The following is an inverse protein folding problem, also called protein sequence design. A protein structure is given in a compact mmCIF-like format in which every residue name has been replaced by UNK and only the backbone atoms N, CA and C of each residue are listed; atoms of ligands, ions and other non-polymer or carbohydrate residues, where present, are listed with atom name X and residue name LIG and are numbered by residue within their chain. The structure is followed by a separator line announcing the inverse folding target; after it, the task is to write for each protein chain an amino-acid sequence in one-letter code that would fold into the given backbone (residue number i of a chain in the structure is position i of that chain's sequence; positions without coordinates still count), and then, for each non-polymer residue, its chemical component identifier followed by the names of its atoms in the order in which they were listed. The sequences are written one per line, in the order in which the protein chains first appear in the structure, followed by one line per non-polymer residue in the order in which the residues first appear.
data_IF_442547059824
#
_entry.id   IF_442547059824
#
_cell.length_a   1.000
_cell.length_b   1.000
_cell.length_c   1.000
_cell.angle_alpha   90.00
_cell.angle_beta   90.00
_cell.angle_gamma   90.00
#
_symmetry.space_group_name_H-M   'P 1'
#
loop_
_entity.id
_entity.type
_entity.pdbx_description
1 polymer ?
#
# COMPACT_ATOMS: atom_id res chain seq x y z
N UNK A 1 -2.56 -8.93 -6.58
CA UNK A 1 -1.22 -9.18 -6.52
C UNK A 1 -0.29 -8.15 -6.32
N UNK A 2 -0.66 -6.88 -7.44
CA UNK A 2 0.58 -5.71 -7.13
C UNK A 2 0.06 -4.77 -6.16
N UNK A 3 -0.70 -4.84 -5.76
CA UNK A 3 -1.76 -3.41 -5.34
C UNK A 3 -1.22 -3.66 -3.46
N UNK A 4 -1.22 -5.00 -2.83
CA UNK A 4 -0.72 -5.17 -1.59
C UNK A 4 0.61 -5.14 -1.54
N UNK A 5 2.15 -5.66 -2.39
CA UNK A 5 3.02 -5.02 -2.32
C UNK A 5 2.93 -3.06 -2.42
N UNK A 6 2.89 -2.53 -3.41
CA UNK A 6 2.48 -1.10 -3.78
C UNK A 6 1.96 -0.69 -2.29
N UNK A 7 0.96 -1.34 -1.73
CA UNK A 7 0.57 -0.51 -0.91
C UNK A 7 1.86 -0.91 0.72
N UNK A 8 2.30 -1.72 1.19
CA UNK A 8 3.24 -2.40 1.87
C UNK A 8 4.48 -1.20 2.22
N UNK A 9 4.63 -1.23 0.33
CA UNK A 9 5.79 0.02 0.18
C UNK A 9 5.71 1.45 0.79
N UNK A 10 4.27 1.56 -0.01
CA UNK A 10 4.46 2.89 0.61
C UNK A 10 3.92 3.40 2.07
N UNK A 11 3.45 2.19 2.33
CA UNK A 11 3.44 2.20 3.70
C UNK A 11 4.74 2.88 4.81
N UNK A 12 5.37 2.00 4.35
CA UNK A 12 7.18 2.24 4.33
C UNK A 12 7.72 3.46 4.22
N UNK A 13 7.22 4.22 3.17
CA UNK A 13 7.54 5.70 3.02
C UNK A 13 7.96 5.46 1.72
N UNK A 14 7.28 4.96 0.97
CA UNK A 14 7.86 4.41 -0.51
C UNK A 14 6.74 5.68 -1.46
N UNK A 15 7.53 6.81 -1.98
CA UNK A 15 6.52 8.05 -2.62
C UNK A 15 6.29 7.67 -4.13
N UNK A 16 7.10 7.24 -4.71
CA UNK A 16 6.84 6.69 -6.10
C UNK A 16 7.68 5.80 -6.33
N UNK A 17 6.74 4.79 -7.29
CA UNK A 17 7.47 3.80 -8.22
C UNK A 17 8.06 3.72 -9.60
N UNK A 18 8.81 2.80 -9.82
CA UNK A 18 9.56 2.82 -11.03
C UNK A 18 9.48 1.22 -11.18
N UNK A 19 9.02 0.92 -12.39
CA UNK A 19 8.57 -0.70 -12.85
C UNK A 19 9.84 -0.94 -13.51
N UNK A 20 10.14 -2.28 -12.98
CA UNK A 20 11.33 -2.95 -13.88
C UNK A 20 10.38 -4.02 -14.43
N UNK A 21 10.60 -4.13 -15.34
CA UNK A 21 10.73 -3.44 -17.04
C UNK A 21 9.48 -4.06 -17.61
N UNK A 22 9.28 -2.93 -18.55
CA UNK A 22 8.34 -3.09 -20.19
C UNK A 22 9.53 -4.02 -21.01
N UNK A 23 8.90 -5.14 -21.54
CA UNK A 23 10.05 -5.81 -22.07
C UNK A 23 9.42 -5.47 -23.65
N UNK A 24 10.45 -5.36 -24.84
CA UNK A 24 9.98 -5.12 -25.63
C UNK A 24 10.02 -6.32 -26.79
N UNK A 25 8.85 -6.46 -27.13
CA UNK A 25 8.52 -8.01 -27.80
C UNK A 25 8.18 -7.68 -29.10
N UNK A 26 8.90 -7.25 -30.40
CA UNK A 26 8.79 -7.15 -31.27
C UNK A 26 7.92 -7.87 -32.83
N UNK A 27 7.98 -9.27 -32.33
CA UNK A 27 7.23 -10.07 -32.88
C UNK A 27 5.72 -9.84 -33.04
N UNK A 28 4.53 -9.58 -34.02
CA UNK A 28 3.63 -10.09 -33.82
C UNK A 28 3.05 -11.21 -34.07
N UNK A 29 2.24 -11.71 -33.41
CA UNK A 29 1.53 -13.18 -33.32
C UNK A 29 2.42 -13.85 -32.22
N UNK A 30 3.28 -13.62 -31.36
CA UNK A 30 3.99 -14.28 -30.16
C UNK A 30 2.69 -14.54 -29.60
N UNK A 31 3.06 -16.29 -29.13
CA UNK A 31 2.03 -16.56 -27.97
C UNK A 31 2.12 -15.85 -26.98
N UNK A 32 1.17 -15.74 -25.81
CA UNK A 32 1.48 -14.91 -24.95
C UNK A 32 1.86 -15.90 -23.80
N UNK A 33 1.69 -15.68 -22.36
CA UNK A 33 2.34 -14.21 -22.42
C UNK A 33 3.36 -13.76 -23.12
N UNK A 34 4.48 -13.68 -23.29
CA UNK A 34 5.83 -13.95 -24.36
C UNK A 34 7.19 -13.90 -23.45
N UNK A 35 7.49 -13.54 -23.47
CA UNK A 35 8.82 -13.38 -22.96
C UNK A 35 9.44 -11.89 -22.33
N UNK A 36 9.52 -12.09 -20.71
CA UNK A 36 10.41 -10.63 -20.09
C UNK A 36 11.98 -10.76 -19.83
N UNK A 37 12.28 -9.64 -19.58
CA UNK A 37 13.63 -9.60 -19.39
C UNK A 37 14.14 -10.13 -17.93
N UNK A 38 15.26 -11.46 -18.10
CA UNK A 38 16.10 -11.54 -16.92
C UNK A 38 14.71 -12.95 -16.65
N UNK A 39 14.00 -13.16 -17.39
CA UNK A 39 13.29 -14.40 -17.11
C UNK A 39 13.11 -14.97 -16.42
N UNK A 40 13.69 -15.06 -14.55
CA UNK A 40 12.85 -16.30 -13.57
C UNK A 40 13.32 -14.95 -12.38
N UNK A 41 11.89 -14.93 -11.57
CA UNK A 41 11.79 -14.59 -10.46
C UNK A 41 11.62 -12.93 -9.86
N UNK A 42 12.03 -12.25 -10.91
CA UNK A 42 12.37 -10.72 -10.56
C UNK A 42 10.57 -10.40 -10.76
N UNK A 43 9.83 -10.27 -9.70
CA UNK A 43 8.26 -10.05 -9.94
C UNK A 43 7.53 -10.75 -10.89
N UNK A 44 6.40 -9.93 -11.27
CA UNK A 44 5.46 -9.76 -12.59
C UNK A 44 5.90 -9.06 -13.47
N UNK A 45 6.28 -9.91 -14.65
CA UNK A 45 6.85 -9.05 -15.79
C UNK A 45 5.42 -8.48 -16.69
N UNK A 46 5.75 -6.90 -16.70
CA UNK A 46 5.24 -6.52 -17.75
C UNK A 46 4.77 -6.18 -18.45
N UNK A 47 3.52 -7.43 -19.77
CA UNK A 47 4.09 -7.31 -20.53
C UNK A 47 2.58 -7.11 -21.56
N UNK A 48 2.90 -6.57 -22.65
CA UNK A 48 1.21 -6.32 -23.32
C UNK A 48 0.81 -7.34 -23.65
N UNK A 49 1.39 -8.75 -24.03
CA UNK A 49 0.79 -10.26 -23.75
C UNK A 49 0.04 -10.79 -22.24
N UNK A 50 0.18 -10.02 -21.41
CA UNK A 50 -0.81 -10.47 -20.14
C UNK A 50 -2.05 -10.42 -20.27
N UNK A 51 -3.10 -10.98 -19.92
CA UNK A 51 -4.34 -10.81 -19.60
C UNK A 51 -4.73 -9.79 -19.10
N UNK A 52 -4.47 -9.09 -18.37
CA UNK A 52 -4.82 -8.03 -17.30
C UNK A 52 -4.21 -6.09 -18.01
N UNK A 53 -3.21 -6.72 -19.12
CA UNK A 53 -2.99 -5.59 -20.09
C UNK A 53 -4.01 -4.52 -19.97
N UNK A 54 -4.76 -4.95 -21.13
CA UNK A 54 -5.71 -4.02 -20.93
C UNK A 54 -6.11 -2.86 -19.87
N UNK A 55 -5.99 -3.34 -18.95
CA UNK A 55 -6.78 -3.11 -17.49
C UNK A 55 -5.66 -1.99 -16.67
N UNK A 56 -4.08 -2.34 -17.05
CA UNK A 56 -3.27 -1.48 -16.41
C UNK A 56 -3.43 -0.43 -15.91
N UNK A 57 -4.12 0.58 -16.95
CA UNK A 57 -4.52 2.28 -16.45
C UNK A 57 -5.18 2.28 -15.25
N UNK A 58 -5.98 1.34 -14.34
CA UNK A 58 -6.95 1.28 -13.41
C UNK A 58 -4.93 1.24 -12.10
N UNK A 59 -4.57 0.57 -12.20
CA UNK A 59 -3.52 0.23 -11.35
C UNK A 59 -2.04 1.65 -11.47
N UNK A 60 -2.24 2.05 -12.26
CA UNK A 60 -1.37 3.03 -12.49
C UNK A 60 -1.82 4.28 -11.99
N UNK A 61 -3.27 4.51 -12.42
CA UNK A 61 -4.22 5.80 -11.71
C UNK A 61 -4.15 6.01 -10.25
N UNK A 62 -4.17 4.62 -9.58
CA UNK A 62 -4.36 4.39 -8.42
C UNK A 62 -3.07 4.91 -7.99
N UNK A 63 -1.51 4.18 -8.34
CA UNK A 63 -0.18 4.63 -8.03
C UNK A 63 -0.32 6.31 -8.33
N UNK A 64 -0.68 6.81 -9.59
CA UNK A 64 -0.55 8.41 -9.80
C UNK A 64 -0.90 9.05 -8.58
N UNK A 65 -2.28 8.52 -8.01
CA UNK A 65 -3.10 9.32 -6.48
C UNK A 65 -2.09 9.19 -5.82
N UNK A 66 -1.63 8.34 -5.20
CA UNK A 66 -1.09 7.54 -4.26
C UNK A 66 0.05 8.42 -4.00
N UNK A 67 1.24 8.96 -5.55
CA UNK A 67 2.20 9.20 -5.38
C UNK A 67 1.82 11.00 -5.54
N UNK A 68 0.73 11.22 -5.92
CA UNK A 68 0.42 12.64 -5.88
C UNK A 68 0.31 12.99 -4.58
N UNK A 69 -0.49 12.21 -3.27
CA UNK A 69 -0.34 12.39 -2.12
C UNK A 69 0.64 12.93 -1.48
N UNK A 70 1.14 12.05 -1.79
CA UNK A 70 2.77 11.97 -0.77
C UNK A 70 3.77 12.85 -1.48
N UNK A 71 4.06 13.34 -2.84
CA UNK A 71 4.55 14.54 -3.56
C UNK A 71 4.07 15.89 -2.74
N UNK A 72 2.97 15.93 -2.59
CA UNK A 72 2.34 17.27 -2.15
C UNK A 72 2.36 17.42 -0.52
N UNK A 73 3.30 16.65 0.48
CA UNK A 73 3.48 16.81 1.21
C UNK A 73 4.70 16.44 1.70
N UNK A 74 5.23 16.96 3.09
CA UNK A 74 6.22 16.94 3.69
C UNK A 74 6.06 15.69 4.64
N UNK A 75 7.17 14.52 4.40
CA UNK A 75 7.00 12.98 5.17
C UNK A 75 7.32 13.83 7.04
N UNK A 76 5.85 13.12 7.99
CA UNK A 76 6.59 13.18 9.23
C UNK A 76 6.75 12.51 9.74
N UNK A 77 8.12 12.09 10.31
CA UNK A 77 8.81 11.62 11.58
C UNK A 77 9.05 12.25 13.14
N UNK A 78 9.53 11.32 13.74
CA UNK A 78 9.63 11.74 15.37
C UNK A 78 11.11 11.72 15.10
N UNK A 79 11.60 10.83 14.59
CA UNK A 79 13.51 10.46 15.01
C UNK A 79 13.63 10.35 13.76
N UNK A 80 15.00 11.10 13.84
CA UNK A 80 16.41 11.22 12.99
C UNK A 80 17.13 9.51 13.50
N UNK A 81 17.17 8.57 12.14
CA UNK A 81 18.47 7.76 12.91
C UNK A 81 19.55 7.48 11.93
N UNK A 82 20.53 7.65 12.85
CA UNK A 82 21.81 7.81 12.20
C UNK A 82 22.44 6.62 11.44
N UNK A 83 22.66 6.73 9.89
CA UNK A 83 23.13 5.17 9.58
C UNK A 83 24.73 4.93 10.33
N UNK A 84 25.32 6.02 10.57
CA UNK A 84 27.22 5.72 10.74
C UNK A 84 27.61 6.32 9.85
N UNK A 85 28.96 6.14 10.04
CA UNK A 85 29.84 6.55 8.84
C UNK A 85 30.69 5.28 8.52
N UNK A 86 29.92 4.11 8.58
CA UNK A 86 30.86 2.97 7.83
C UNK A 86 30.05 2.51 7.34
N UNK A 87 30.64 2.06 5.45
CA UNK A 87 29.98 1.99 4.09
C UNK A 87 29.55 0.80 4.09
N UNK A 88 29.75 -0.07 5.17
CA UNK A 88 29.38 -1.99 5.55
C UNK A 88 27.87 -1.44 6.03
N UNK A 89 27.26 -0.35 6.82
CA UNK A 89 26.36 -0.26 8.02
C UNK A 89 24.85 -0.24 7.34
N UNK A 90 24.05 -1.18 7.76
CA UNK A 90 22.76 -1.40 7.22
C UNK A 90 22.50 -1.58 8.86
N UNK A 91 20.91 -0.92 8.58
CA UNK A 91 20.46 -0.71 10.16
C UNK A 91 19.88 -2.51 10.25
N UNK A 92 19.68 -2.36 12.11
CA UNK A 92 19.33 -3.82 12.00
C UNK A 92 17.68 -3.54 11.83
N UNK A 93 17.14 -4.26 11.28
CA UNK A 93 15.50 -4.24 10.72
C UNK A 93 15.13 -5.15 11.86
N UNK A 94 15.44 -5.66 12.99
CA UNK A 94 14.77 -6.60 13.89
C UNK A 94 15.05 -5.57 15.33
N UNK A 95 16.09 -4.10 15.25
CA UNK A 95 15.97 -3.66 16.70
C UNK A 95 14.51 -2.86 16.70
N UNK A 96 13.47 -3.19 18.09
CA UNK A 96 12.84 -2.48 18.02
C UNK A 96 12.49 -1.11 18.32
N UNK A 97 11.82 -0.63 17.38
CA UNK A 97 11.04 1.01 17.46
C UNK A 97 9.91 0.97 18.05
N UNK A 98 9.61 1.65 18.64
CA UNK A 98 8.58 2.10 19.51
C UNK A 98 7.25 2.01 18.61
N UNK A 99 6.01 1.81 19.34
CA UNK A 99 4.46 1.44 18.47
C UNK A 99 4.55 2.93 18.22
N UNK A 100 3.85 3.58 17.37
CA UNK A 100 3.04 4.79 16.98
C UNK A 100 3.97 5.80 16.88
N UNK A 101 5.57 5.33 16.65
CA UNK A 101 6.85 6.33 16.36
C UNK A 101 7.30 6.20 14.58
N UNK A 102 7.51 7.09 13.95
CA UNK A 102 8.25 7.10 12.53
C UNK A 102 9.16 7.60 12.78
N UNK A 103 10.41 7.10 11.77
CA UNK A 103 11.73 7.46 11.48
C UNK A 103 12.39 7.86 10.02
N UNK A 104 13.08 8.26 9.75
CA UNK A 104 13.82 8.70 8.72
C UNK A 104 15.37 8.46 9.10
N UNK A 105 15.71 7.36 7.92
CA UNK A 105 16.85 7.87 7.97
C UNK A 105 18.42 9.01 8.04
N UNK A 106 19.42 8.81 8.54
CA UNK A 106 20.26 10.21 8.38
C UNK A 106 22.02 9.79 7.54
N UNK A 107 22.16 9.52 6.63
CA UNK A 107 23.55 9.53 6.59
C UNK A 107 24.32 10.80 6.82
N UNK A 108 26.15 10.37 7.25
CA UNK A 108 26.96 11.73 7.34
C UNK A 108 26.48 12.61 6.12
N UNK A 109 26.43 12.95 5.28
CA UNK A 109 26.47 13.81 4.24
C UNK A 109 25.28 15.17 4.84
N UNK A 110 24.18 14.60 5.28
CA UNK A 110 22.84 15.10 5.60
C UNK A 110 23.19 15.54 7.34
N UNK A 111 23.99 15.22 7.79
CA UNK A 111 24.22 15.35 9.43
C UNK A 111 25.07 16.48 9.45
N UNK A 112 26.27 16.16 8.05
CA UNK A 112 27.06 17.44 7.97
C UNK A 112 26.81 18.76 7.22
N UNK A 113 25.76 18.60 6.64
CA UNK A 113 25.62 19.85 5.14
C UNK A 113 24.25 20.30 5.50
N UNK A 114 23.34 19.64 6.25
CA UNK A 114 22.11 19.95 5.66
C UNK A 114 21.05 20.06 7.13
N UNK A 115 21.54 19.01 8.08
CA UNK A 115 20.95 19.56 9.06
C UNK A 115 21.19 20.92 10.16
N UNK A 116 20.19 21.18 10.45
CA UNK A 116 20.08 22.43 11.30
C UNK A 116 19.31 22.45 12.41
N UNK A 117 19.27 23.32 13.82
CA UNK A 117 18.14 23.50 14.74
C UNK A 117 17.11 24.63 14.84
N UNK A 118 15.35 24.06 14.86
CA UNK A 118 14.94 25.35 15.42
C UNK A 118 13.85 25.08 16.31
N UNK A 119 13.39 25.75 16.83
CA UNK A 119 12.52 25.39 17.88
C UNK A 119 13.06 23.95 18.87
N UNK A 120 14.17 23.93 18.93
CA UNK A 120 14.66 22.55 19.68
C UNK A 120 14.58 21.36 18.81
N UNK A 121 14.22 21.36 17.28
CA UNK A 121 14.16 20.15 16.73
C UNK A 121 15.16 20.40 15.98
N UNK A 122 15.50 19.26 15.24
CA UNK A 122 16.18 19.16 14.42
C UNK A 122 15.29 19.20 13.21
N UNK A 123 15.80 20.39 11.75
CA UNK A 123 15.50 20.86 10.77
C UNK A 123 16.11 20.24 9.36
N UNK A 124 15.37 19.96 8.35
CA UNK A 124 16.09 19.80 7.21
C UNK A 124 15.94 21.61 6.07
N UNK A 125 16.64 21.75 5.23
CA UNK A 125 16.39 23.05 4.23
C UNK A 125 14.76 22.84 3.95
N UNK A 126 14.28 21.92 3.32
CA UNK A 126 12.61 21.34 2.89
C UNK A 126 11.79 21.52 4.06
N UNK A 127 12.44 21.50 5.52
CA UNK A 127 11.54 22.05 5.90
C UNK A 127 10.59 21.03 6.90
N UNK A 128 11.47 19.58 6.66
CA UNK A 128 11.11 18.40 7.63
C UNK A 128 11.52 18.67 8.71
N UNK A 129 11.20 17.98 10.34
CA UNK A 129 11.78 18.34 11.10
C UNK A 129 11.63 17.28 12.26
N UNK A 130 12.41 16.63 13.26
CA UNK A 130 13.00 15.61 13.90
C UNK A 130 12.58 15.72 14.90
N UNK A 131 11.88 15.23 16.52
CA UNK A 131 12.39 15.23 17.87
C UNK A 131 13.31 15.32 18.47
N UNK A 132 14.26 14.22 17.64
CA UNK A 132 15.83 13.48 18.28
C UNK A 132 16.21 13.15 17.20
N UNK A 133 17.87 12.76 17.40
CA UNK A 133 18.33 12.46 16.98
C UNK A 133 19.01 10.97 17.58
N UNK A 134 19.01 9.66 16.87
CA UNK A 134 19.13 8.70 17.35
C UNK A 134 20.62 8.14 16.51
N UNK A 135 21.14 7.40 17.65
CA UNK A 135 22.57 6.81 17.13
C UNK A 135 22.83 5.49 18.08
N UNK A 136 22.39 4.61 17.39
CA UNK A 136 21.40 3.26 18.53
C UNK A 136 23.11 2.33 18.78
N UNK A 137 23.88 2.55 17.94
CA UNK A 137 25.29 1.77 18.16
C UNK A 137 26.35 2.82 18.62
N UNK A 138 27.12 1.95 19.42
CA UNK A 138 28.39 2.93 19.46
C UNK A 138 29.28 2.27 18.72
N UNK A 139 29.47 2.79 17.89
CA UNK A 139 30.17 2.93 16.37
C UNK A 139 31.56 3.35 16.19
N UNK A 140 32.35 2.80 15.44
CA UNK A 140 33.29 4.09 15.31
C UNK A 140 32.54 5.64 14.05
N UNK A 141 33.06 6.43 14.80
CA UNK A 141 33.13 7.88 14.28
C UNK A 141 33.93 8.67 13.67
N UNK A 142 33.90 9.23 12.49
CA UNK A 142 34.56 10.94 12.09
C UNK A 142 34.84 11.80 13.13
N UNK A 143 35.61 12.21 13.03
CA UNK A 143 35.64 13.57 14.28
C UNK A 143 34.48 14.57 13.64
N UNK A 144 34.68 14.67 12.18
CA UNK A 144 33.83 15.63 11.91
C UNK A 144 32.03 15.55 12.23
N UNK A 145 31.71 14.32 12.36
CA UNK A 145 30.88 13.72 12.91
C UNK A 145 30.19 14.08 13.78
N UNK A 146 31.29 13.75 15.12
CA UNK A 146 31.23 14.21 16.19
C UNK A 146 30.99 15.57 16.62
N UNK A 147 31.85 16.18 16.10
CA UNK A 147 31.88 18.32 16.31
C UNK A 147 30.27 18.84 15.65
N UNK A 148 29.78 18.11 14.27
CA UNK A 148 28.36 18.22 14.02
C UNK A 148 27.31 17.81 14.95
N UNK A 149 27.35 16.59 15.34
CA UNK A 149 26.63 16.21 16.71
C UNK A 149 26.97 17.71 17.86
N UNK A 150 28.00 17.55 18.37
CA UNK A 150 27.90 18.77 19.09
C UNK A 150 27.57 19.87 18.64
N UNK A 151 27.77 20.43 17.33
CA UNK A 151 26.70 21.52 16.46
C UNK A 151 25.13 21.78 17.08
N UNK A 152 24.77 20.54 16.79
CA UNK A 152 23.24 20.65 16.48
C UNK A 152 22.77 20.28 18.20
N UNK A 153 23.66 19.98 19.26
CA UNK A 153 22.94 19.58 20.19
C UNK A 153 23.49 21.02 21.11
N UNK A 154 24.48 21.80 20.95
CA UNK A 154 24.54 23.10 21.18
C UNK A 154 23.85 24.22 20.87
N UNK A 155 22.97 23.83 19.37
CA UNK A 155 21.84 24.66 18.94
C UNK A 155 20.36 24.09 19.51
N UNK A 156 20.53 23.01 20.24
CA UNK A 156 19.14 23.00 20.75
C UNK A 156 18.77 21.49 20.41
N UNK A 157 18.92 20.60 19.94
CA UNK A 157 18.64 19.58 19.80
C UNK A 157 19.37 18.14 20.78
N UNK A 158 17.91 17.41 20.75
CA UNK A 158 17.91 16.13 21.59
C UNK A 158 18.71 14.85 20.83
N UNK A 159 19.95 14.61 21.29
CA UNK A 159 20.47 12.86 21.04
C UNK A 159 20.27 11.95 21.63
N UNK A 160 19.92 10.80 21.78
CA UNK A 160 20.24 9.79 22.08
C UNK A 160 21.07 8.36 21.41
N UNK A 161 22.10 8.40 22.19
CA UNK A 161 22.93 7.28 21.78
C UNK A 161 24.50 6.97 22.85
N UNK A 162 24.92 6.76 22.79
CA UNK A 162 26.38 6.25 23.30
C UNK A 162 27.55 6.82 22.81
N UNK A 163 28.50 7.21 23.34
CA UNK A 163 29.87 7.58 22.51
C UNK A 163 30.59 6.50 21.49
N UNK A 164 31.19 7.21 20.54
CA UNK A 164 31.82 6.72 19.43
C UNK A 164 32.66 5.33 20.33
N UNK A 165 32.94 4.48 19.86
CA UNK A 165 34.17 3.35 20.26
C UNK A 165 35.51 3.85 20.00
N UNK A 166 35.49 4.31 18.79
CA UNK A 166 36.52 5.05 17.81
C UNK A 166 36.56 5.29 16.61
N UNK A 167 37.74 6.42 16.44
CA UNK A 167 37.60 7.20 15.28
C UNK A 167 37.31 6.27 13.79
N UNK A 168 36.65 6.73 13.49
CA UNK A 168 36.35 5.69 11.90
C UNK A 168 37.63 6.38 10.66
N UNK A 169 38.53 6.79 11.30
CA UNK A 169 39.94 7.75 10.29
C UNK A 169 40.75 6.62 11.04
N UNK A 170 42.15 6.90 9.69
CA UNK A 170 43.50 6.75 10.73
C UNK A 170 44.40 8.07 10.58
N UNK A 171 43.22 9.59 10.39
CA UNK A 171 44.20 10.55 10.12
C UNK A 171 44.35 11.36 11.74
N UNK A 172 43.81 10.77 12.86
CA UNK A 172 44.11 11.14 14.13
C UNK A 172 44.37 10.05 14.54
N UNK A 173 45.15 10.18 16.26
CA UNK A 173 45.13 8.76 17.03
C UNK A 173 44.08 9.04 18.37
N UNK A 174 43.83 7.79 19.05
CA UNK A 174 42.44 7.95 19.97
C UNK A 174 42.92 8.79 20.77
N UNK A 175 43.69 8.87 21.16
CA UNK A 175 43.61 10.52 22.44
C UNK A 175 43.00 11.93 21.88
N UNK A 176 43.29 11.87 20.94
CA UNK A 176 43.15 13.21 20.15
C UNK A 176 41.53 12.98 19.81
N UNK A 177 40.76 11.57 19.15
CA UNK A 177 39.24 11.79 19.36
C UNK A 177 38.47 11.44 20.70
N UNK A 178 39.07 10.83 21.74
CA UNK A 178 38.87 11.01 22.80
C UNK A 178 38.60 12.53 23.12
N UNK A 179 39.15 13.49 23.02
CA UNK A 179 39.39 14.89 23.39
C UNK A 179 37.36 15.55 22.51
N UNK A 180 37.73 15.11 20.97
CA UNK A 180 36.60 15.38 20.33
C UNK A 180 34.93 15.04 20.99
N UNK A 181 35.54 13.63 21.34
CA UNK A 181 34.02 12.94 21.99
C UNK A 181 33.80 13.57 22.99
N UNK A 182 34.38 13.78 24.18
CA UNK A 182 34.25 14.21 25.43
C UNK A 182 33.45 15.71 25.25
N UNK A 183 33.63 16.31 24.26
CA UNK A 183 32.47 17.63 24.00
C UNK A 183 31.23 17.41 23.77
N UNK A 184 30.63 16.15 23.58
CA UNK A 184 29.32 15.51 23.81
C UNK A 184 29.41 14.66 24.75
N UNK A 185 30.32 13.52 25.24
CA UNK A 185 29.80 12.43 25.66
C UNK A 185 30.76 13.04 27.09
N UNK A 186 30.75 12.49 28.28
CA UNK A 186 31.12 12.50 29.13
C UNK A 186 31.42 11.33 29.85
N UNK A 187 31.23 10.19 29.32
CA UNK A 187 31.82 8.73 30.03
C UNK A 187 30.38 8.42 31.13
N UNK A 188 29.68 9.27 31.23
CA UNK A 188 28.64 9.03 32.03
C UNK A 188 26.94 8.62 31.65
N UNK A 189 26.39 7.64 32.35
CA UNK A 189 25.13 7.36 31.71
C UNK A 189 24.11 8.61 32.70
N UNK A 190 22.91 8.55 31.50
CA UNK A 190 21.95 9.97 31.87
C UNK A 190 21.65 11.16 30.63
N UNK A 191 21.28 12.37 31.25
CA UNK A 191 20.90 13.16 30.66
C UNK A 191 21.67 14.21 30.70
N UNK A 192 22.97 14.64 29.44
CA UNK A 192 23.89 15.70 29.88
C UNK A 192 23.31 16.46 29.28
N UNK A 193 23.49 18.54 29.30
CA UNK A 193 22.75 19.41 29.13
C UNK A 193 24.14 19.77 28.16
N UNK A 194 24.07 20.71 26.98
CA UNK A 194 25.35 21.64 26.48
C UNK A 194 24.22 22.41 25.61
N UNK A 195 24.69 23.48 26.01
CA UNK A 195 23.76 25.03 25.21
C UNK A 195 22.36 24.68 25.65
N UNK A 196 21.95 24.76 24.40
CA UNK A 196 20.30 25.01 24.67
C UNK A 196 19.95 23.52 24.22
N UNK A 197 20.91 22.11 24.19
CA UNK A 197 20.43 20.81 23.94
C UNK A 197 20.35 19.88 24.96
N UNK A 198 20.49 18.41 24.59
CA UNK A 198 20.80 17.52 25.59
C UNK A 198 21.20 15.91 24.69
N UNK A 199 22.22 15.65 25.38
CA UNK A 199 22.64 14.15 25.22
C UNK A 199 21.74 13.28 26.32
N UNK A 200 21.57 12.01 25.56
CA UNK A 200 20.93 10.97 26.46
C UNK A 200 21.66 9.90 25.94
N UNK A 201 22.63 9.24 27.25
CA UNK A 201 23.10 7.75 26.82
C UNK A 201 23.36 6.60 28.10
N UNK A 202 23.40 5.75 27.71
CA UNK A 202 23.15 4.37 28.55
C UNK A 202 21.46 4.50 28.70
N UNK A 203 21.02 4.87 28.13
CA UNK A 203 19.50 3.82 27.62
C UNK A 203 18.99 4.08 26.29
N UNK A 204 18.27 3.07 25.86
CA UNK A 204 17.78 2.81 25.00
C UNK A 204 16.54 3.87 24.57
N UNK A 205 16.12 3.83 23.28
CA UNK A 205 15.30 4.51 22.39
C UNK A 205 13.40 4.94 22.89
N UNK A 206 13.30 4.00 23.59
CA UNK A 206 11.94 3.64 24.23
C UNK A 206 12.03 4.73 25.62
N UNK A 207 13.26 4.14 26.36
CA UNK A 207 13.52 4.53 27.35
C UNK A 207 13.38 6.34 27.19
N UNK A 208 14.00 7.07 26.58
CA UNK A 208 13.93 8.06 26.07
C UNK A 208 13.40 8.71 25.59
N UNK A 209 12.17 8.19 24.92
CA UNK A 209 11.34 8.96 24.56
C UNK A 209 10.14 8.70 25.61
N UNK A 210 10.07 8.16 26.40
CA UNK A 210 9.17 8.10 27.70
C UNK A 210 9.77 9.31 28.85
N UNK A 211 10.79 9.41 29.12
CA UNK A 211 11.66 10.22 29.53
C UNK A 211 11.68 11.97 28.82
N UNK A 212 10.98 11.76 27.49
CA UNK A 212 11.00 13.51 26.75
C UNK A 212 9.44 13.40 27.21
N UNK A 213 8.50 12.62 26.96
CA UNK A 213 6.98 12.94 27.42
C UNK A 213 6.74 12.91 26.25
N UNK A 214 7.31 12.24 25.09
CA UNK A 214 6.86 12.19 23.53
C UNK A 214 5.12 11.56 23.90
N UNK A 215 4.58 11.74 22.45
CA UNK A 215 3.39 11.01 22.24
C UNK A 215 3.33 10.17 21.33
N UNK A 216 2.87 9.05 20.92
CA UNK A 216 2.77 8.44 19.65
C UNK A 216 1.59 9.45 18.82
N UNK A 217 2.39 9.53 17.59
CA UNK A 217 1.55 10.20 16.27
C UNK A 217 0.59 9.46 15.83
N UNK A 218 0.43 7.85 15.46
CA UNK A 218 -0.51 6.86 15.37
C UNK A 218 -0.68 5.72 15.75
N UNK A 219 -1.53 5.30 16.96
CA UNK A 219 -1.56 4.00 17.44
C UNK A 219 -2.57 3.57 16.71
N UNK A 220 -2.22 2.41 15.95
CA UNK A 220 -2.88 1.50 14.85
C UNK A 220 -2.69 -0.04 14.85
N UNK A 221 -2.45 -0.26 15.99
CA UNK A 221 -2.46 -1.74 16.12
C UNK A 221 -1.42 -2.52 15.22
N UNK A 222 -2.15 -3.45 14.53
CA UNK A 222 -0.98 -4.33 13.03
C UNK A 222 -1.46 -3.44 11.86
N UNK A 223 -1.62 -2.39 11.83
CA UNK A 223 -2.10 -1.43 10.38
C UNK A 223 -0.44 -0.88 10.16
N UNK A 224 -0.08 -1.04 9.30
CA UNK A 224 1.47 0.11 9.00
C UNK A 224 0.93 1.37 8.15
N UNK A 225 1.34 1.93 8.21
CA UNK A 225 1.28 3.73 8.06
C UNK A 225 2.24 4.06 7.84
N UNK A 226 2.02 5.63 6.86
CA UNK A 226 2.68 6.82 7.10
C UNK A 226 1.90 8.05 7.18
N UNK A 227 2.78 8.76 7.23
CA UNK A 227 2.49 10.50 7.73
C UNK A 227 2.91 11.35 6.68
N UNK A 228 2.02 11.88 6.50
CA UNK A 228 2.63 13.50 5.54
C UNK A 228 1.61 14.66 5.93
N UNK A 229 2.05 16.06 5.68
CA UNK A 229 1.56 17.15 6.35
C UNK A 229 1.85 18.20 5.03
N UNK A 230 1.29 19.11 4.74
CA UNK A 230 1.35 20.43 4.20
C UNK A 230 0.55 21.75 5.05
N UNK A 231 0.29 22.61 4.50
CA UNK A 231 0.13 24.25 5.19
C UNK A 231 -1.44 23.76 5.29
N UNK A 232 -2.02 23.04 4.67
CA UNK A 232 -3.53 23.08 4.40
C UNK A 232 -4.06 21.77 5.34
N UNK A 233 -3.28 20.63 5.29
CA UNK A 233 -3.96 19.13 5.97
C UNK A 233 -2.69 18.42 6.18
N UNK A 234 -2.86 17.54 7.56
CA UNK A 234 -2.38 16.11 7.75
C UNK A 234 -2.89 14.96 7.22
N UNK A 235 -1.89 13.89 6.44
CA UNK A 235 -3.05 13.32 6.20
C UNK A 235 -1.87 11.63 6.05
N UNK A 236 -2.59 10.40 6.46
CA UNK A 236 -2.21 9.20 6.89
C UNK A 236 -2.37 8.44 6.16
N UNK A 237 -1.30 7.71 5.28
CA UNK A 237 -1.80 6.40 4.52
C UNK A 237 -2.08 5.42 5.42
N UNK A 238 -3.04 4.59 5.16
CA UNK A 238 -2.90 3.46 6.39
C UNK A 238 -3.78 2.39 5.32
N UNK A 239 -2.76 1.38 6.16
CA UNK A 239 -2.68 -0.49 4.95
C UNK A 239 -3.21 -0.89 6.20
N UNK A 240 -4.69 -1.55 6.11
CA UNK A 240 -4.94 -2.58 7.01
C UNK A 240 -5.80 -3.47 6.28
N UNK A 241 -5.80 -4.97 6.44
CA UNK A 241 -7.24 -5.93 5.87
C UNK A 241 -8.56 -5.68 7.06
N UNK A 242 -8.12 -5.70 8.00
CA UNK A 242 -9.48 -5.54 9.39
C UNK A 242 -9.89 -3.94 9.80
N UNK A 243 -11.04 -3.74 10.15
CA UNK A 243 -11.38 -2.76 10.49
C UNK A 243 -10.62 -2.84 12.14
N UNK A 244 -10.08 -1.61 12.25
CA UNK A 244 -9.58 -1.08 13.26
C UNK A 244 -9.90 0.19 13.84
N UNK A 245 -9.41 0.17 15.33
CA UNK A 245 -9.23 1.88 15.52
C UNK A 245 -8.55 1.94 16.01
N UNK A 246 -8.30 3.94 14.89
CA UNK A 246 -6.90 4.28 14.50
C UNK A 246 -6.80 5.67 15.39
N UNK A 247 -6.15 5.87 16.46
CA UNK A 247 -5.75 6.72 17.59
C UNK A 247 -4.61 8.14 16.69
N UNK A 248 -5.38 8.96 16.41
CA UNK A 248 -4.27 9.39 15.63
C UNK A 248 -3.46 10.50 16.72
N UNK A 249 -2.59 11.74 16.82
CA UNK A 249 -2.00 12.53 17.20
C UNK A 249 -2.37 13.76 16.71
N UNK A 250 -3.37 13.83 15.98
CA UNK A 250 -3.82 14.56 15.24
C UNK A 250 -5.47 15.51 15.38
N UNK A 251 -5.96 16.90 14.99
CA UNK A 251 -6.88 17.56 15.66
C UNK A 251 -7.93 17.75 14.50
N UNK A 252 -7.64 17.81 13.47
CA UNK A 252 -8.68 18.22 12.06
C UNK A 252 -9.82 17.37 11.81
N UNK A 253 -10.73 17.47 11.68
CA UNK A 253 -11.76 16.75 10.93
C UNK A 253 -11.32 15.50 10.04
N UNK A 254 -11.50 14.50 10.08
CA UNK A 254 -10.73 13.04 9.61
C UNK A 254 -11.91 12.73 8.21
N UNK A 255 -11.31 12.46 7.20
CA UNK A 255 -12.30 12.51 5.73
C UNK A 255 -11.61 10.96 5.48
N UNK A 256 -11.99 10.11 4.87
CA UNK A 256 -11.31 8.76 4.12
C UNK A 256 -11.18 9.08 2.69
N UNK A 257 -10.33 9.45 2.20
CA UNK A 257 -9.45 9.48 0.78
C UNK A 257 -9.40 7.72 0.16
N UNK A 258 -10.31 7.64 -0.96
CA UNK A 258 -9.77 6.39 -1.34
C UNK A 258 -8.91 6.60 -2.82
N UNK A 259 -7.84 6.26 -2.46
CA UNK A 259 -6.78 6.36 -3.93
C UNK A 259 -7.67 5.53 -5.37
N UNK A 260 -8.36 4.27 -5.10
CA UNK A 260 -8.29 3.37 -5.86
C UNK A 260 -9.53 4.74 -7.18
N UNK A 261 -10.30 5.21 -6.66
CA UNK A 261 -11.40 5.57 -7.70
C UNK A 261 -11.68 7.34 -7.34
N UNK A 262 -10.42 7.92 -6.11
CA UNK A 262 -9.99 9.29 -5.93
C UNK A 262 -11.19 9.64 -5.39
N UNK A 263 -12.79 9.10 -5.08
CA UNK A 263 -13.51 9.31 -3.69
C UNK A 263 -13.12 9.63 -3.01
N UNK A 264 -13.79 10.71 -1.52
CA UNK A 264 -13.59 11.37 -0.40
C UNK A 264 -15.04 11.15 0.41
N UNK A 265 -15.05 10.75 1.19
CA UNK A 265 -16.45 10.24 2.41
C UNK A 265 -15.38 10.46 3.63
N UNK A 266 -17.11 10.98 4.75
CA UNK A 266 -16.96 11.66 5.67
C UNK A 266 -16.63 9.99 6.46
N UNK A 267 -15.63 9.88 7.72
CA UNK A 267 -15.40 8.98 8.85
C UNK A 267 -16.01 9.05 10.39
N UNK A 268 -16.53 8.21 10.91
CA UNK A 268 -16.89 8.36 12.07
C UNK A 268 -16.13 8.54 13.11
N UNK A 269 -15.68 9.47 14.09
CA UNK A 269 -14.41 9.86 14.76
C UNK A 269 -15.06 10.30 16.60
N UNK A 270 -14.32 10.38 17.09
CA UNK A 270 -14.64 10.75 18.74
C UNK A 270 -12.74 11.42 18.83
N UNK A 271 -12.72 12.18 19.85
CA UNK A 271 -12.53 13.34 21.06
C UNK A 271 -11.52 12.30 21.45
N UNK A 272 -10.43 12.46 21.81
CA UNK A 272 -10.11 12.04 23.11
C UNK A 272 -8.78 13.10 23.27
N UNK A 273 -9.00 14.19 24.55
CA UNK A 273 -8.26 15.07 24.39
C UNK A 273 -7.21 15.59 23.20
N UNK A 274 -6.17 15.77 23.19
CA UNK A 274 -5.71 16.30 22.15
C UNK A 274 -5.92 14.98 20.82
N UNK A 275 -6.30 13.91 20.94
CA UNK A 275 -6.23 13.18 20.15
C UNK A 275 -7.42 12.70 19.36
N UNK A 276 -7.28 11.83 17.84
CA UNK A 276 -8.89 11.89 17.24
C UNK A 276 -8.84 10.25 16.79
N UNK A 277 -9.83 9.79 17.75
CA UNK A 277 -10.03 7.86 17.20
C UNK A 277 -10.80 7.86 16.13
N UNK A 278 -10.74 6.90 15.46
CA UNK A 278 -11.26 6.59 13.93
C UNK A 278 -11.77 5.78 13.97
N UNK A 279 -12.77 5.08 13.39
CA UNK A 279 -13.61 3.86 13.52
C UNK A 279 -13.92 3.41 11.64
N UNK A 280 -12.85 3.36 10.93
CA UNK A 280 -12.97 3.39 9.52
C UNK A 280 -13.75 2.51 9.04
N UNK A 281 -14.19 1.52 10.31
CA UNK A 281 -14.75 0.26 9.14
C UNK A 281 -13.76 -0.41 8.62
N UNK A 282 -14.56 -1.62 7.75
CA UNK A 282 -13.30 -2.36 6.47
C UNK A 282 -12.77 -1.00 6.14
N UNK A 283 -11.86 -1.20 5.81
CA UNK A 283 -11.41 -0.29 4.75
C UNK A 283 -11.32 -0.84 3.55
N UNK A 284 -12.04 0.41 2.49
CA UNK A 284 -12.16 0.29 1.58
C UNK A 284 -10.80 -0.69 0.22
N UNK A 285 -10.88 -1.81 -0.44
CA UNK A 285 -9.47 -1.84 -0.98
C UNK A 285 -8.31 -1.95 0.14
N UNK A 286 -8.69 -2.21 1.02
CA UNK A 286 -7.30 -2.92 2.25
C UNK A 286 -6.43 -1.91 2.81
N UNK A 287 -6.56 -0.42 1.61
CA UNK A 287 -5.71 0.55 1.80
C UNK A 287 -6.15 2.08 1.91
N UNK A 288 -6.35 3.46 2.44
CA UNK A 288 -6.41 4.36 1.98
C UNK A 288 -5.93 5.67 2.31
N UNK A 289 -5.85 6.70 2.08
CA UNK A 289 -5.61 8.41 2.87
C UNK A 289 -6.29 8.58 4.40
N UNK A 290 -6.39 8.48 4.70
CA UNK A 290 -7.02 9.26 6.44
C UNK A 290 -6.85 10.98 6.69
N UNK A 291 -7.45 11.93 6.13
CA UNK A 291 -7.01 12.93 5.64
C UNK A 291 -8.04 13.96 6.63
N UNK A 292 -7.42 14.53 7.22
CA UNK A 292 -7.35 16.14 8.43
C UNK A 292 -7.18 17.21 7.66
N UNK A 293 -8.74 17.80 8.06
CA UNK A 293 -9.00 18.81 7.29
C UNK A 293 -10.12 20.17 8.17
N UNK A 294 -9.84 21.29 8.07
CA UNK A 294 -10.33 21.93 8.77
C UNK A 294 -12.00 21.96 8.80
N UNK A 295 -12.57 21.52 7.74
CA UNK A 295 -13.97 21.25 7.27
C UNK A 295 -14.55 19.86 7.39
N UNK A 296 -15.57 20.00 8.13
CA UNK A 296 -15.94 18.92 8.72
C UNK A 296 -17.23 18.33 7.35
N UNK A 297 -16.82 16.87 6.90
CA UNK A 297 -17.73 16.31 6.31
C UNK A 297 -19.32 15.78 6.72
N UNK A 298 -20.66 16.30 6.86
CA UNK A 298 -21.57 15.44 7.13
C UNK A 298 -21.76 14.15 6.99
N UNK A 299 -21.69 13.15 7.78
CA UNK A 299 -21.84 11.74 8.03
C UNK A 299 -23.55 11.60 7.59
N UNK A 300 -23.63 10.61 6.35
CA UNK A 300 -24.85 9.70 6.21
C UNK A 300 -25.23 9.66 7.02
N UNK A 301 -26.70 9.27 7.13
CA UNK A 301 -27.78 8.39 7.76
C UNK A 301 -27.53 7.06 7.33
N UNK A 302 -27.21 6.19 8.61
CA UNK A 302 -27.46 5.05 8.07
C UNK A 302 -29.23 4.34 7.51
N UNK A 303 -28.86 4.31 6.30
CA UNK A 303 -30.14 3.40 6.09
C UNK A 303 -30.42 1.76 6.20
N UNK A 304 -31.73 1.60 6.63
CA UNK A 304 -32.27 -0.08 6.52
C UNK A 304 -31.72 -0.62 4.82
N UNK A 305 -31.01 -1.43 5.03
CA UNK A 305 -30.42 -2.05 3.77
C UNK A 305 -30.89 -3.72 3.61
N UNK A 306 -31.98 -3.79 1.93
CA UNK A 306 -31.99 -5.12 2.03
C UNK A 306 -31.19 -5.78 0.50
N UNK A 307 -30.48 -7.08 0.30
CA UNK A 307 -29.98 -7.51 -0.44
C UNK A 307 -30.35 -8.51 -0.85
N UNK A 308 -30.39 -8.55 -2.49
CA UNK A 308 -30.80 -9.43 -3.34
C UNK A 308 -29.51 -10.24 -3.72
N UNK A 309 -29.90 -11.13 -3.88
CA UNK A 309 -28.61 -12.41 -4.68
C UNK A 309 -29.49 -12.08 -6.55
N UNK A 310 -28.07 -12.35 -7.32
CA UNK A 310 -28.98 -12.87 -8.83
C UNK A 310 -27.86 -14.25 -8.51
N UNK A 311 -29.10 -14.73 -9.45
CA UNK A 311 -28.70 -16.12 -10.06
C UNK A 311 -29.09 -16.30 -11.46
N UNK A 312 -29.56 -17.71 -11.90
CA UNK A 312 -29.55 -17.60 -13.38
C UNK A 312 -28.51 -17.17 -14.41
N UNK A 313 -27.14 -17.14 -14.43
CA UNK A 313 -26.17 -16.74 -15.26
C UNK A 313 -25.52 -17.40 -16.52
N UNK A 314 -25.91 -17.12 -17.76
CA UNK A 314 -24.74 -17.28 -18.77
C UNK A 314 -23.37 -16.80 -18.94
N UNK A 315 -22.50 -17.94 -18.86
CA UNK A 315 -21.19 -17.86 -19.17
C UNK A 315 -20.51 -17.82 -20.80
N UNK A 316 -20.21 -17.22 -21.60
CA UNK A 316 -19.66 -17.13 -22.62
C UNK A 316 -18.16 -17.07 -22.53
N UNK A 317 -17.67 -18.04 -23.80
CA UNK A 317 -16.11 -18.42 -23.54
C UNK A 317 -15.79 -17.90 -25.26
N UNK A 318 -14.56 -17.47 -25.07
CA UNK A 318 -14.12 -16.86 -26.62
C UNK A 318 -13.88 -18.07 -27.04
N UNK A 319 -13.90 -18.56 -28.93
CA UNK A 319 -14.02 -19.40 -28.91
C UNK A 319 -11.94 -19.40 -29.42
N UNK A 320 -11.88 -20.88 -29.32
CA UNK A 320 -10.29 -21.39 -29.96
C UNK A 320 -9.38 -21.95 -28.20
N UNK A 321 -10.32 -21.97 -26.90
CA UNK A 321 -9.43 -22.31 -26.07
C UNK A 321 -10.00 -23.58 -25.36
N UNK A 322 -10.61 -24.01 -26.17
CA UNK A 322 -11.24 -25.51 -25.56
C UNK A 322 -12.03 -25.54 -24.39
N UNK A 323 -13.27 -24.37 -24.42
CA UNK A 323 -14.21 -24.20 -23.68
C UNK A 323 -15.55 -24.04 -24.55
N UNK A 324 -16.57 -24.38 -24.22
CA UNK A 324 -18.00 -24.67 -24.28
C UNK A 324 -18.34 -22.75 -25.29
N UNK A 325 -18.76 -23.10 -25.87
CA UNK A 325 -19.48 -21.22 -26.64
C UNK A 325 -20.26 -20.25 -25.00
N UNK A 326 -20.92 -21.80 -24.63
CA UNK A 326 -21.98 -20.98 -23.26
C UNK A 326 -21.68 -22.43 -22.73
N UNK A 327 -21.92 -21.46 -21.20
CA UNK A 327 -22.62 -22.51 -20.14
C UNK A 327 -23.69 -21.82 -19.16
N UNK A 328 -24.86 -22.57 -18.96
CA UNK A 328 -25.71 -21.90 -18.34
C UNK A 328 -26.00 -22.55 -16.41
N UNK A 329 -25.48 -21.51 -16.16
CA UNK A 329 -25.73 -21.51 -13.85
C UNK A 329 -26.00 -20.96 -13.43
N UNK A 330 -27.18 -22.03 -12.28
CA UNK A 330 -27.84 -21.46 -11.22
C UNK A 330 -26.95 -20.40 -10.26
N UNK A 331 -25.38 -21.72 -10.06
CA UNK A 331 -24.61 -20.92 -9.18
C UNK A 331 -23.26 -20.80 -9.40
N UNK A 332 -22.79 -19.34 -8.90
CA UNK A 332 -21.33 -19.33 -10.03
C UNK A 332 -20.13 -20.35 -9.18
N UNK A 333 -19.23 -20.60 -9.87
CA UNK A 333 -18.11 -21.34 -9.83
C UNK A 333 -16.90 -21.06 -10.27
N UNK A 334 -15.51 -21.20 -9.77
CA UNK A 334 -14.60 -20.90 -10.38
C UNK A 334 -14.49 -21.82 -11.68
N UNK A 335 -14.01 -21.57 -12.64
CA UNK A 335 -14.36 -21.63 -13.77
C UNK A 335 -13.09 -23.71 -13.89
N UNK A 336 -12.36 -23.43 -13.26
CA UNK A 336 -11.70 -24.63 -12.69
C UNK A 336 -12.72 -26.02 -12.36
N UNK A 337 -13.50 -25.54 -11.84
CA UNK A 337 -14.42 -25.96 -10.89
C UNK A 337 -16.26 -26.60 -11.37
N UNK A 338 -16.07 -25.59 -12.53
CA UNK A 338 -17.75 -26.38 -13.44
C UNK A 338 -17.34 -27.71 -13.98
N UNK A 339 -18.44 -28.45 -13.37
CA UNK A 339 -18.88 -29.94 -13.71
C UNK A 339 -18.70 -29.92 -15.04
N UNK A 340 -18.53 -31.19 -16.35
CA UNK A 340 -18.72 -31.25 -17.34
C UNK A 340 -17.88 -30.38 -18.08
N UNK A 341 -16.74 -29.85 -17.97
CA UNK A 341 -16.28 -29.11 -18.73
C UNK A 341 -14.83 -30.48 -18.95
N UNK A 342 -14.02 -29.91 -19.93
CA UNK A 342 -12.68 -30.99 -20.15
C UNK A 342 -11.37 -30.07 -19.39
N UNK A 343 -10.73 -30.61 -19.33
CA UNK A 343 -9.50 -30.51 -18.97
C UNK A 343 -8.82 -28.67 -19.34
N UNK A 344 -8.73 -28.89 -20.77
CA UNK A 344 -8.82 -27.55 -21.46
C UNK A 344 -9.14 -26.66 -20.98
N UNK A 345 -10.86 -26.93 -20.94
CA UNK A 345 -11.79 -25.55 -20.64
C UNK A 345 -11.32 -25.27 -19.18
N UNK A 346 -11.44 -26.02 -18.61
CA UNK A 346 -11.00 -26.14 -16.76
C UNK A 346 -9.61 -24.87 -17.19
N UNK A 347 -8.77 -25.59 -17.65
CA UNK A 347 -7.52 -24.23 -17.68
C UNK A 347 -7.41 -23.33 -18.62
N UNK A 348 -8.38 -22.27 -18.91
CA UNK A 348 -9.50 -21.40 -19.66
C UNK A 348 -8.40 -19.94 -18.91
N UNK A 349 -8.10 -19.27 -19.70
CA UNK A 349 -7.41 -18.14 -19.15
C UNK A 349 -8.13 -16.79 -19.89
N UNK A 350 -7.79 -15.83 -19.60
CA UNK A 350 -8.31 -14.24 -21.09
C UNK A 350 -9.47 -14.49 -19.97
N UNK A 351 -10.59 -13.36 -20.64
CA UNK A 351 -11.72 -13.15 -20.51
C UNK A 351 -12.81 -13.44 -21.06
N UNK A 352 -13.88 -14.16 -19.97
CA UNK A 352 -15.01 -14.82 -20.24
C UNK A 352 -16.41 -13.82 -19.43
N UNK A 353 -17.22 -13.79 -20.38
CA UNK A 353 -18.47 -12.98 -20.61
C UNK A 353 -19.70 -13.55 -19.81
N UNK A 354 -20.26 -13.08 -18.33
CA UNK A 354 -21.14 -13.28 -17.38
C UNK A 354 -22.28 -12.40 -17.90
N UNK A 355 -23.75 -13.01 -18.14
CA UNK A 355 -24.65 -12.30 -18.01
C UNK A 355 -25.61 -12.75 -17.62
N UNK A 356 -26.48 -11.60 -16.70
CA UNK A 356 -28.12 -12.46 -15.86
C UNK A 356 -28.92 -11.27 -16.02
N UNK A 357 -30.22 -11.55 -15.75
CA UNK A 357 -30.95 -10.63 -15.81
C UNK A 357 -31.64 -10.23 -14.28
N UNK A 358 -32.41 -9.00 -14.07
CA UNK A 358 -32.76 -9.31 -13.02
C UNK A 358 -34.12 -7.87 -12.92
N UNK A 359 -35.58 -8.35 -12.35
CA UNK A 359 -36.67 -7.11 -12.32
C UNK A 359 -36.06 -5.97 -11.17
N UNK A 360 -36.52 -4.67 -11.05
CA UNK A 360 -36.78 -4.16 -10.27
C UNK A 360 -37.48 -2.95 -10.32
N UNK A 361 -39.15 -3.30 -9.48
CA UNK A 361 -40.21 -2.36 -9.51
C UNK A 361 -39.74 -0.61 -9.15
N UNK A 362 -38.79 -0.40 -8.57
CA UNK A 362 -38.11 1.23 -7.89
C UNK A 362 -36.58 1.15 -8.62
N UNK A 363 -36.32 2.27 -9.17
CA UNK A 363 -34.99 2.93 -9.08
C UNK A 363 -34.58 3.44 -7.45
N UNK A 364 -34.02 3.36 -7.16
CA UNK A 364 -33.67 3.80 -5.99
C UNK A 364 -31.59 4.66 -6.33
N UNK A 365 -31.89 5.31 -5.78
CA UNK A 365 -30.27 6.51 -6.40
C UNK A 365 -29.45 6.01 -5.35
N UNK A 366 -29.75 5.22 -4.39
CA UNK A 366 -28.33 3.93 -3.66
C UNK A 366 -28.68 2.82 -3.37
N UNK A 367 -28.10 2.13 -5.12
CA UNK A 367 -28.23 0.54 -5.27
C UNK A 367 -26.92 0.64 -5.67
N UNK A 368 -25.96 -0.47 -4.63
CA UNK A 368 -24.56 -0.90 -5.07
C UNK A 368 -25.02 -2.89 -6.02
N UNK A 369 -23.82 -2.66 -6.58
CA UNK A 369 -23.90 -4.05 -7.07
C UNK A 369 -22.39 -4.31 -6.68
N UNK A 370 -22.68 -6.01 -6.09
CA UNK A 370 -21.37 -6.36 -5.36
C UNK A 370 -21.55 -7.85 -5.59
N UNK A 371 -20.16 -7.84 -6.40
CA UNK A 371 -19.92 -8.99 -7.22
C UNK A 371 -19.31 -10.29 -6.66
N UNK A 372 -18.82 -10.11 -4.90
CA UNK A 372 -18.36 -10.60 -3.70
C UNK A 372 -17.05 -11.06 -3.95
N UNK A 373 -16.92 -12.12 -4.72
CA UNK A 373 -15.35 -13.05 -5.08
C UNK A 373 -15.20 -12.75 -6.86
N UNK A 374 -13.75 -12.19 -7.17
CA UNK A 374 -13.86 -12.48 -8.33
C UNK A 374 -11.99 -12.72 -8.85
N UNK A 375 -12.08 -13.42 -9.53
CA UNK A 375 -10.76 -13.37 -9.76
C UNK A 375 -10.45 -13.16 -11.22
N UNK A 376 -9.80 -12.28 -11.71
CA UNK A 376 -9.24 -11.23 -10.88
C UNK A 376 -9.59 -9.47 -11.10
N UNK A 377 -10.22 -9.53 -12.29
CA UNK A 377 -10.68 -8.02 -12.65
C UNK A 377 -11.98 -8.16 -13.29
N UNK A 378 -12.78 -7.75 -13.22
CA UNK A 378 -14.08 -7.54 -13.72
C UNK A 378 -14.74 -5.65 -14.33
N UNK A 379 -14.75 -6.32 -15.81
CA UNK A 379 -15.65 -5.38 -16.13
C UNK A 379 -16.67 -5.09 -16.11
N UNK A 380 -17.66 -4.28 -15.52
CA UNK A 380 -19.02 -4.26 -15.34
C UNK A 380 -20.20 -3.38 -16.55
N UNK A 381 -21.08 -3.77 -16.62
CA UNK A 381 -21.88 -2.91 -17.57
C UNK A 381 -23.08 -3.21 -17.08
N UNK A 382 -24.38 -2.11 -17.36
CA UNK A 382 -25.75 -2.20 -17.10
C UNK A 382 -26.23 -1.93 -17.80
N UNK A 383 -27.28 -2.59 -18.81
CA UNK A 383 -27.96 -2.07 -19.35
C UNK A 383 -27.42 -1.51 -21.14
N UNK A 384 -26.22 -2.39 -21.30
CA UNK A 384 -25.03 -1.67 -22.19
C UNK A 384 -24.41 -0.46 -21.70
N UNK A 385 -24.67 0.02 -21.06
CA UNK A 385 -23.71 1.14 -20.61
C UNK A 385 -22.23 0.40 -19.75
N UNK A 386 -21.29 1.23 -19.68
CA UNK A 386 -20.14 0.33 -19.10
C UNK A 386 -20.31 1.12 -17.76
N UNK A 387 -20.06 0.79 -17.07
CA UNK A 387 -20.23 1.08 -15.66
C UNK A 387 -18.53 1.03 -14.46
N UNK A 388 -17.68 0.52 -15.69
CA UNK A 388 -16.58 0.50 -14.89
C UNK A 388 -15.64 -0.75 -14.97
N UNK A 389 -14.28 -0.39 -14.10
CA UNK A 389 -13.47 -1.72 -14.26
C UNK A 389 -13.19 -2.14 -12.60
N UNK A 390 -13.42 -3.17 -12.16
CA UNK A 390 -13.30 -3.61 -10.43
C UNK A 390 -12.06 -4.52 -10.34
N UNK A 391 -10.64 -3.81 -9.91
CA UNK A 391 -9.25 -5.04 -10.10
C UNK A 391 -8.74 -5.35 -9.18
N UNK A 392 -9.31 -4.74 -7.67
CA UNK A 392 -9.18 -5.00 -6.57
C UNK A 392 -10.72 -5.29 -5.53
N UNK A 393 -10.37 -5.65 -4.18
CA UNK A 393 -11.63 -5.63 -3.25
C UNK A 393 -11.96 -4.31 -2.75
N UNK A 394 -13.02 -3.83 -2.48
CA UNK A 394 -14.36 -4.71 -2.95
C UNK A 394 -15.09 -4.75 -4.16
N UNK A 395 -15.35 -5.82 -5.10
CA UNK A 395 -15.70 -5.88 -6.50
C UNK A 395 -16.88 -5.15 -6.19
N UNK A 396 -17.40 -4.31 -5.80
CA UNK A 396 -18.55 -3.57 -5.78
C UNK A 396 -18.88 -1.72 -6.64
N UNK A 397 -19.56 -1.43 -7.06
CA UNK A 397 -19.78 -0.12 -7.62
C UNK A 397 -21.65 0.35 -7.49
N UNK A 398 -21.78 1.64 -7.56
CA UNK A 398 -22.77 2.17 -7.68
C UNK A 398 -23.41 1.64 -9.08
N UNK A 399 -24.77 1.15 -8.93
CA UNK A 399 -26.01 0.93 -10.11
C UNK A 399 -27.21 2.12 -10.26
N UNK A 400 -27.14 2.92 -8.97
CA UNK A 400 -28.37 3.45 -9.11
C UNK A 400 -28.72 4.16 -10.32
N UNK A 401 -27.79 4.91 -10.78
CA UNK A 401 -28.21 6.27 -11.81
C UNK A 401 -28.37 5.02 -13.46
N UNK A 402 -27.94 3.95 -13.29
CA UNK A 402 -28.57 2.92 -14.55
C UNK A 402 -29.07 1.93 -14.12
N UNK A 403 -29.98 1.83 -13.51
CA UNK A 403 -31.40 1.21 -12.91
C UNK A 403 -32.49 1.73 -13.92
N UNK A 404 -33.01 0.87 -14.39
CA UNK A 404 -34.43 0.90 -15.53
C UNK A 404 -35.31 -0.26 -14.26
N UNK A 405 -36.55 0.64 -14.62
CA UNK A 405 -38.04 0.27 -13.66
C UNK A 405 -38.56 -1.49 -14.35
N UNK A 406 -38.69 -2.33 -14.11
CA UNK A 406 -38.61 -3.10 -14.79
C UNK A 406 -37.01 -4.25 -14.69
N UNK A 407 -37.26 -4.91 -16.14
CA UNK A 407 -36.06 -5.86 -17.00
C UNK A 407 -34.68 -5.33 -17.01
N UNK A 408 -33.70 -5.70 -16.10
CA UNK A 408 -32.02 -4.95 -16.21
C UNK A 408 -31.66 -6.28 -16.76
N UNK A 409 -30.63 -6.02 -17.52
CA UNK A 409 -29.46 -6.86 -18.00
C UNK A 409 -28.09 -6.31 -17.64
N UNK A 410 -27.36 -7.15 -17.18
CA UNK A 410 -25.97 -6.90 -16.02
C UNK A 410 -25.25 -8.03 -17.13
N UNK A 411 -23.76 -7.39 -17.69
CA UNK A 411 -22.99 -7.78 -18.06
C UNK A 411 -21.77 -7.87 -17.20
N UNK A 412 -21.15 -8.62 -16.87
CA UNK A 412 -19.66 -8.71 -16.06
C UNK A 412 -18.32 -9.72 -17.10
N UNK A 413 -17.64 -8.86 -17.96
CA UNK A 413 -16.38 -9.29 -18.28
C UNK A 413 -15.19 -9.65 -17.53
N UNK A 414 -15.25 -10.67 -17.40
CA UNK A 414 -14.13 -11.32 -15.91
C UNK A 414 -12.68 -12.01 -16.28
N UNK A 415 -11.95 -11.21 -16.09
CA UNK A 415 -9.87 -11.58 -16.69
C UNK A 415 -9.52 -11.94 -15.69
N UNK A 416 -8.78 -13.73 -15.93
CA UNK A 416 -7.99 -14.00 -15.37
C UNK A 416 -6.94 -14.20 -15.48
N UNK A 417 -5.61 -14.94 -14.70
CA UNK A 417 -4.57 -14.60 -15.64
C UNK A 417 -4.10 -15.96 -16.03
N UNK A 418 -2.90 -15.91 -16.93
CA UNK A 418 -2.28 -17.07 -17.63
C UNK A 418 -2.10 -18.11 -17.01
N UNK A 419 -2.07 -18.10 -15.47
CA UNK A 419 -1.32 -19.47 -14.67
C UNK A 419 -2.03 -20.49 -15.11
N UNK A 420 -3.33 -20.96 -15.24
CA UNK A 420 -3.76 -21.83 -15.46
C UNK A 420 -3.56 -22.48 -16.65
N UNK A 421 -3.67 -22.16 -17.53
CA UNK A 421 -3.45 -22.30 -19.00
C UNK A 421 -2.04 -22.55 -19.25
N UNK A 422 -1.03 -21.70 -18.97
CA UNK A 422 0.55 -22.25 -18.70
C UNK A 422 0.42 -23.65 -18.03
N UNK A 423 -0.28 -23.71 -17.02
CA UNK A 423 -0.40 -25.31 -16.14
C UNK A 423 -0.63 -26.43 -17.43
N UNK A 424 -1.55 -26.43 -17.71
CA UNK A 424 -2.36 -26.90 -18.66
C UNK A 424 -1.04 -27.80 -20.52
N UNK A 425 -0.92 -26.51 -20.88
CA UNK A 425 0.14 -26.33 -21.64
C UNK A 425 1.56 -27.14 -21.39
N UNK A 426 2.17 -26.85 -20.31
CA UNK A 426 3.10 -27.42 -19.48
C UNK A 426 3.09 -29.28 -20.01
N UNK A 427 2.05 -29.63 -19.83
CA UNK A 427 2.04 -30.91 -20.05
C UNK A 427 1.76 -31.50 -21.14
N UNK A 428 1.24 -30.65 -22.58
CA UNK A 428 1.97 -30.53 -23.70
C UNK A 428 3.34 -30.77 -24.26
N UNK A 429 2.85 -30.93 -25.60
CA UNK A 429 4.24 -30.75 -27.05
C UNK A 429 3.72 -29.44 -27.26
N UNK A 430 5.03 -28.57 -27.11
CA UNK A 430 5.52 -27.23 -27.73
C UNK A 430 4.55 -27.09 -29.01
N UNK A 431 4.55 -28.09 -29.87
CA UNK A 431 3.91 -27.28 -31.15
C UNK A 431 2.38 -26.97 -30.98
N UNK A 432 1.52 -28.22 -29.86
CA UNK A 432 0.61 -27.97 -29.32
C UNK A 432 0.21 -26.49 -28.52
N UNK A 433 0.85 -25.93 -27.83
CA UNK A 433 0.96 -25.07 -26.58
C UNK A 433 0.44 -23.76 -27.42
N UNK A 434 -0.32 -23.12 -26.94
CA UNK A 434 -1.24 -21.52 -27.04
C UNK A 434 -0.59 -20.74 -26.37
N UNK A 435 0.01 -21.29 -25.37
CA UNK A 435 1.09 -20.35 -24.68
C UNK A 435 2.42 -20.39 -24.50
N UNK A 436 3.45 -19.45 -24.54
CA UNK A 436 5.05 -19.36 -24.40
C UNK A 436 5.16 -18.60 -22.69
N UNK A 437 6.02 -19.42 -21.96
CA UNK A 437 6.87 -18.47 -21.19
C UNK A 437 8.36 -18.84 -21.09
N UNK A 438 9.14 -17.92 -20.74
CA UNK A 438 10.49 -18.83 -20.60
C UNK A 438 10.57 -20.01 -19.42
N UNK A 439 9.75 -19.86 -18.21
CA UNK A 439 9.80 -20.93 -17.53
C UNK A 439 7.61 -21.00 -17.13
N UNK A 440 7.47 -22.42 -17.95
CA UNK A 440 6.29 -22.96 -17.40
C UNK A 440 6.18 -23.36 -16.02
N UNK A 441 5.02 -23.66 -15.23
CA UNK A 441 4.50 -24.03 -13.98
C UNK A 441 4.61 -25.94 -14.30
N UNK A 442 5.25 -26.45 -13.05
CA UNK A 442 5.04 -27.41 -13.14
C UNK A 442 3.21 -28.04 -13.21
N UNK A 443 3.41 -28.83 -14.52
CA UNK A 443 1.98 -29.69 -14.85
C UNK A 443 1.19 -30.42 -13.93
N UNK A 444 2.08 -30.93 -13.00
CA UNK A 444 1.15 -30.73 -11.39
C UNK A 444 0.71 -30.03 -10.47
N UNK A 445 1.25 -28.98 -10.99
CA UNK A 445 0.23 -27.71 -10.05
C UNK A 445 -1.18 -28.08 -10.31
N UNK A 446 -1.90 -27.22 -9.29
CA UNK A 446 -3.23 -27.61 -9.36
C UNK A 446 -3.66 -25.99 -9.63
N UNK A 447 -5.09 -26.31 -10.54
CA UNK A 447 -5.37 -24.45 -11.41
C UNK A 447 -5.75 -24.22 -9.90
N UNK A 448 -6.30 -22.79 -10.29
CA UNK A 448 -6.40 -21.70 -9.06
C UNK A 448 -8.00 -21.00 -9.08
N UNK A 449 -8.62 -20.86 -8.69
CA UNK A 449 -9.77 -20.53 -8.77
C UNK A 449 -9.54 -19.45 -9.59
N UNK A 450 -10.36 -19.31 -10.97
CA UNK A 450 -10.65 -17.96 -11.99
C UNK A 450 -12.04 -17.52 -12.05
N UNK A 451 -12.50 -16.61 -12.44
CA UNK A 451 -13.83 -16.23 -13.06
C UNK A 451 -14.69 -15.56 -11.53
N UNK A 452 -16.12 -15.03 -12.11
CA UNK A 452 -16.98 -14.56 -11.19
C UNK A 452 -17.39 -15.65 -10.11
N UNK A 453 -16.84 -15.60 -8.99
CA UNK A 453 -16.92 -16.72 -8.06
C UNK A 453 -18.67 -16.64 -6.99
N UNK A 454 -18.74 -15.19 -6.85
CA UNK A 454 -20.15 -14.16 -6.37
C UNK A 454 -19.80 -14.67 -4.68
N UNK A 455 -21.11 -14.81 -4.13
CA UNK A 455 -22.50 -14.52 -4.50
C UNK A 455 -22.56 -13.10 -5.11
N UNK A 456 -22.88 -12.85 -6.00
CA UNK A 456 -23.42 -11.50 -6.83
C UNK A 456 -24.67 -11.10 -6.13
N UNK A 457 -24.46 -9.72 -5.23
CA UNK A 457 -25.82 -9.08 -4.74
C UNK A 457 -26.03 -8.06 -5.10
N UNK A 458 -27.21 -7.45 -5.12
CA UNK A 458 -27.95 -6.18 -5.26
C UNK A 458 -28.15 -5.42 -4.13
N UNK A 459 -27.23 -4.38 -3.51
CA UNK A 459 -27.56 -3.92 -1.81
C UNK A 459 -28.03 -2.33 -2.11
N UNK A 460 -29.78 -2.54 -2.02
CA UNK A 460 -30.11 -1.13 -1.74
C UNK A 460 -30.77 -1.03 -0.77
N UNK A 461 -30.55 0.61 -0.66
CA UNK A 461 -30.69 1.15 0.72
C UNK A 461 -32.08 1.94 0.73
N UNK A 462 -33.17 1.83 1.48
CA UNK A 462 -34.13 2.26 1.76
C UNK A 462 -34.20 3.96 1.94
N UNK A 463 -34.86 4.48 1.24
CA UNK A 463 -35.01 6.28 1.30
C UNK A 463 -35.85 6.28 2.36
#
# INVERSE_FOLDING_TARGET
MLKPVADANMAEGVTHLVFHTYTHNPQVGFLPPGTSFGGNGIGTPFLRGQTWWPYMHSFTDYLARCSYMFENGRPVSDVLWYLGDEMDHKPDQNAPFPDGFRYDYCNPDALLNRLSVADGRIVTPEGISYSLLWIPENRRMLPETVEAVYRLVKAGATVVGDAPSAPATLRIGEKEFARIVKKVWNGKSGVRRIGKGRVMSGMDLPEAIHRLGMTPDLLAGAARWSHFRNDSADWYFVVSPEAETLDFGCKGYPQLWNPVDGSATPVPFTRKGDRTIVSPGELPTGSCFIVFTDTRMPLAATSPQTTTPLTDWTLAFPAGWGAPETVEMSTLKPWCEIDGLSDEARAFSGTATYTASFEIDDTAADCTLDLGEVAHIAEVSLNGQPLGVLWCKPYAINIGKHLRKGRNELTVKVTGTWFNRLVHDAALPAAERKTWALRLPSPAEKLRPSGLIGPVTIVRKKL
#
